data_IF_540769757664
#
_entry.id   IF_540769757664
#
_cell.length_a   1.000
_cell.length_b   1.000
_cell.length_c   1.000
_cell.angle_alpha   90.00
_cell.angle_beta   90.00
_cell.angle_gamma   90.00
#
_symmetry.space_group_name_H-M   'P 1'
#
loop_
_entity.id
_entity.type
_entity.pdbx_description
1 polymer ?
#
# COMPACT_ATOMS: atom_id res chain seq x y z
N UNK A 1 2.34 -2.53 5.08
CA UNK A 1 3.00 -1.82 4.93
C UNK A 1 3.94 -0.91 5.35
N UNK A 2 3.32 0.21 6.27
CA UNK A 2 4.55 0.59 7.16
C UNK A 2 5.43 0.49 7.49
N UNK A 3 5.57 -1.00 7.74
CA UNK A 3 6.95 -1.71 8.25
C UNK A 3 7.91 -1.44 6.76
N UNK A 4 7.62 -2.19 6.32
CA UNK A 4 8.20 -2.34 5.49
C UNK A 4 8.88 -0.43 4.41
N UNK A 5 8.11 0.28 4.15
CA UNK A 5 8.48 1.55 4.11
C UNK A 5 9.18 2.02 4.97
N UNK A 6 9.22 1.75 5.92
CA UNK A 6 10.06 2.37 7.40
C UNK A 6 12.13 1.46 6.94
N UNK A 7 11.54 0.10 7.01
CA UNK A 7 12.87 -0.40 7.05
C UNK A 7 13.81 -0.33 5.43
N UNK A 8 12.87 0.13 4.53
CA UNK A 8 13.89 0.91 3.12
C UNK A 8 13.76 2.20 2.98
N UNK A 9 13.67 3.21 4.27
CA UNK A 9 13.80 4.51 4.54
C UNK A 9 12.59 5.61 3.16
N UNK A 10 11.54 4.79 2.88
CA UNK A 10 10.53 5.49 1.98
C UNK A 10 9.90 6.26 2.56
N UNK A 11 10.01 7.77 2.55
CA UNK A 11 9.11 8.44 2.72
C UNK A 11 7.71 8.25 2.67
N UNK A 12 6.53 8.39 3.54
CA UNK A 12 5.27 8.09 3.38
C UNK A 12 4.21 8.56 4.06
N UNK A 13 2.82 8.88 3.50
CA UNK A 13 2.02 9.67 4.11
C UNK A 13 0.84 8.37 4.35
N UNK A 14 0.95 8.20 5.94
CA UNK A 14 -0.35 7.26 6.37
C UNK A 14 -1.71 7.93 6.34
N UNK A 15 -2.92 7.29 5.65
CA UNK A 15 -4.04 7.24 5.40
C UNK A 15 -5.03 6.84 5.82
N UNK A 16 -5.33 6.76 7.22
CA UNK A 16 -6.24 5.55 7.87
C UNK A 16 -7.78 5.37 7.67
N UNK A 17 -7.96 4.10 7.46
CA UNK A 17 -9.41 3.93 6.64
C UNK A 17 -9.73 2.64 7.08
N UNK A 18 -11.08 3.21 8.03
CA UNK A 18 -11.71 1.89 9.15
C UNK A 18 -12.47 0.93 8.08
N UNK A 19 -12.17 -0.43 8.04
CA UNK A 19 -13.00 -1.42 7.69
C UNK A 19 -14.09 -1.71 8.45
N UNK A 20 -13.97 -1.26 9.64
CA UNK A 20 -15.18 -1.72 10.82
C UNK A 20 -16.44 -0.76 10.16
N UNK A 21 -16.05 0.78 9.73
CA UNK A 21 -17.36 1.43 9.58
C UNK A 21 -17.42 1.55 8.12
N UNK A 22 -16.91 0.32 7.40
CA UNK A 22 -17.08 0.51 5.64
C UNK A 22 -16.80 1.45 5.09
N UNK A 23 -15.53 2.71 5.40
CA UNK A 23 -14.78 2.97 4.42
C UNK A 23 -14.01 2.74 3.57
N UNK A 24 -13.63 1.70 3.63
CA UNK A 24 -12.88 1.01 1.88
C UNK A 24 -13.98 0.83 0.53
N UNK A 25 -15.30 1.28 0.64
CA UNK A 25 -16.13 1.64 0.08
C UNK A 25 -16.43 3.18 -0.61
N UNK A 26 -15.94 3.64 0.17
CA UNK A 26 -16.40 5.28 -0.13
C UNK A 26 -15.44 5.29 -1.46
N UNK A 27 -16.48 6.18 -2.54
CA UNK A 27 -15.91 6.67 -4.16
C UNK A 27 -14.22 6.47 -4.06
N UNK A 28 -13.45 7.61 -2.59
CA UNK A 28 -11.95 8.49 -2.80
C UNK A 28 -11.24 6.93 -2.62
N UNK A 29 -11.73 5.85 -1.96
CA UNK A 29 -10.68 4.71 -1.72
C UNK A 29 -11.15 3.57 -2.71
N UNK A 30 -12.25 3.45 -3.38
CA UNK A 30 -12.75 2.64 -4.49
C UNK A 30 -11.39 2.89 -5.90
N UNK A 31 -11.28 4.13 -6.09
CA UNK A 31 -10.73 5.08 -7.09
C UNK A 31 -9.26 4.35 -6.93
N UNK A 32 -8.57 4.06 -5.89
CA UNK A 32 -7.35 3.64 -5.82
C UNK A 32 -7.43 1.59 -5.65
N UNK A 33 -8.30 1.11 -4.86
CA UNK A 33 -8.84 -0.47 -4.76
C UNK A 33 -9.59 -0.72 -5.08
N UNK A 34 -10.39 -1.29 -5.96
CA UNK A 34 -11.71 -1.49 -6.46
C UNK A 34 -12.04 -2.35 -5.65
N UNK A 35 -11.35 -3.37 -5.22
CA UNK A 35 -11.70 -4.70 -4.23
C UNK A 35 -11.62 -3.76 -2.68
N UNK A 36 -11.83 -2.76 -2.47
CA UNK A 36 -12.19 -2.19 -1.40
C UNK A 36 -11.51 -3.05 0.11
N UNK A 37 -10.34 -2.98 -0.42
CA UNK A 37 -9.56 -3.79 0.78
C UNK A 37 -8.18 -2.67 1.05
N UNK A 38 -7.86 -2.70 2.63
CA UNK A 38 -6.03 -2.07 2.79
C UNK A 38 -5.74 -3.09 2.58
N UNK A 39 -4.15 -3.24 2.59
CA UNK A 39 -3.47 -2.35 2.30
C UNK A 39 -3.32 -1.54 0.91
N UNK A 40 -3.80 -0.57 0.50
CA UNK A 40 -3.19 0.17 -1.14
C UNK A 40 -2.42 0.80 -0.78
N UNK A 41 -1.79 1.75 -1.97
CA UNK A 41 -0.86 2.78 -2.10
C UNK A 41 -0.90 3.43 -3.81
N UNK A 42 -0.97 5.06 -3.27
CA UNK A 42 -0.49 5.40 -4.35
C UNK A 42 0.82 6.31 -4.25
N UNK A 43 1.51 5.22 -5.03
CA UNK A 43 2.93 5.92 -5.65
C UNK A 43 3.20 7.16 -6.13
N UNK A 44 4.39 7.73 -6.64
CA UNK A 44 4.64 8.70 -7.69
C UNK A 44 4.42 8.63 -8.93
N UNK A 45 3.72 9.57 -9.41
CA UNK A 45 2.85 9.57 -10.78
C UNK A 45 1.65 9.09 -10.76
N UNK A 46 1.14 8.73 -9.66
CA UNK A 46 -0.30 8.89 -9.79
C UNK A 46 -0.88 6.97 -9.82
N UNK A 47 0.48 6.40 -9.86
CA UNK A 47 0.08 4.84 -9.78
C UNK A 47 -0.68 4.12 -8.86
N UNK A 48 -1.60 3.30 -8.84
CA UNK A 48 -1.91 2.21 -7.70
C UNK A 48 -1.32 1.20 -7.66
N UNK A 49 -1.34 0.74 -6.21
CA UNK A 49 -0.58 -0.88 -5.97
C UNK A 49 -2.05 -1.18 -4.75
N UNK A 50 -2.44 -2.45 -4.60
CA UNK A 50 -3.02 -3.09 -4.04
C UNK A 50 -2.15 -4.63 -3.59
N UNK A 51 -3.22 -5.61 -2.98
CA UNK A 51 -2.32 -6.90 -2.44
C UNK A 51 -1.18 -6.56 -1.76
N UNK A 52 -1.28 -6.95 -0.10
CA UNK A 52 0.02 -6.89 0.34
C UNK A 52 0.99 -7.39 0.15
N UNK A 53 0.81 -8.99 -0.57
CA UNK A 53 2.14 -9.13 -0.77
C UNK A 53 2.57 -8.74 -1.82
N UNK A 54 2.64 -8.27 -3.03
CA UNK A 54 2.65 -7.85 -4.21
C UNK A 54 3.47 -6.45 -3.41
N UNK A 55 2.76 -5.32 -2.48
CA UNK A 55 3.33 -4.62 -2.17
C UNK A 55 4.78 -4.63 -1.67
N UNK A 56 4.59 -5.54 -0.95
CA UNK A 56 5.80 -6.28 -0.08
C UNK A 56 7.13 -6.43 -1.04
N UNK A 57 6.73 -7.37 -1.97
CA UNK A 57 7.52 -7.62 -2.92
C UNK A 57 7.98 -6.42 -4.04
N UNK A 58 7.22 -5.29 -4.14
CA UNK A 58 7.48 -4.30 -4.88
C UNK A 58 9.04 -3.51 -4.39
N UNK A 59 8.56 -3.24 -2.96
CA UNK A 59 9.21 -2.50 -1.95
C UNK A 59 10.18 -3.26 -1.94
N UNK A 60 10.81 -4.58 -1.36
CA UNK A 60 11.55 -5.63 -1.24
C UNK A 60 13.01 -5.60 -2.27
N UNK A 61 12.22 -5.50 -3.87
CA UNK A 61 13.19 -5.08 -4.94
C UNK A 61 14.48 -4.41 -4.82
N UNK A 62 15.63 -4.92 -5.33
CA UNK A 62 16.78 -4.14 -4.65
C UNK A 62 16.98 -3.94 -3.52
N UNK A 63 16.72 -4.49 -2.14
CA UNK A 63 17.18 -4.66 -0.85
C UNK A 63 17.59 -5.81 0.00
N UNK A 64 18.17 -6.19 0.73
CA UNK A 64 18.43 -7.04 1.19
C UNK A 64 17.46 -8.40 2.01
N UNK A 65 16.14 -7.56 1.71
CA UNK A 65 15.29 -8.51 2.45
C UNK A 65 14.38 -9.14 1.23
N UNK A 66 14.74 -9.59 0.07
CA UNK A 66 14.69 -10.65 -0.95
C UNK A 66 16.28 -11.37 -0.59
N UNK A 67 15.82 -12.41 -0.18
CA UNK A 67 17.13 -13.68 -0.61
C UNK A 67 17.14 -13.85 -2.32
N UNK A 68 18.31 -14.13 -3.05
CA UNK A 68 17.83 -14.88 -4.22
C UNK A 68 17.52 -16.09 -4.20
#
# INVERSE_FOLDING_TARGET
MHMILCRVGKANRRVDVAQTRGEPRDEKFLAINPMAKVPAELLEGGRLMSESGAILYYFSQHTSLTSP
#
